data_IF_652473888906
#
_entry.id   IF_652473888906
#
_cell.length_a   1.000
_cell.length_b   1.000
_cell.length_c   1.000
_cell.angle_alpha   90.00
_cell.angle_beta   90.00
_cell.angle_gamma   90.00
#
_symmetry.space_group_name_H-M   'P 1'
#
loop_
_entity.id
_entity.type
_entity.pdbx_description
1 polymer ?
#
# COMPACT_ATOMS: atom_id res chain seq x y z
N UNK A 1 -12.26 2.79 -27.63
CA UNK A 1 -12.39 2.58 -26.94
C UNK A 1 -12.29 3.05 -26.50
N UNK A 2 -12.16 2.61 -26.33
CA UNK A 2 -12.20 2.58 -25.71
C UNK A 2 -11.76 2.51 -24.87
N UNK A 3 -11.49 2.92 -25.06
CA UNK A 3 -11.37 2.90 -23.35
C UNK A 3 -12.46 2.50 -23.34
N UNK A 4 -13.09 3.00 -23.89
CA UNK A 4 -14.53 2.93 -23.22
C UNK A 4 -14.64 2.14 -22.04
N UNK A 5 -14.25 1.34 -22.33
CA UNK A 5 -14.71 0.49 -21.33
C UNK A 5 -14.34 0.64 -20.19
N UNK A 6 -13.45 0.96 -19.87
CA UNK A 6 -12.35 0.81 -19.19
C UNK A 6 -13.22 2.08 -18.33
N UNK A 7 -13.84 2.93 -18.52
CA UNK A 7 -14.11 3.80 -17.20
C UNK A 7 -15.58 2.92 -16.41
N UNK A 8 -16.39 2.46 -16.92
CA UNK A 8 -17.04 2.34 -17.00
C UNK A 8 -16.77 0.32 -15.67
N UNK A 9 -15.99 0.14 -16.12
CA UNK A 9 -15.45 -0.76 -15.13
C UNK A 9 -15.11 -0.55 -13.35
N UNK A 10 -14.59 1.24 -13.51
CA UNK A 10 -14.33 1.58 -12.40
C UNK A 10 -15.65 1.47 -11.98
N UNK A 11 -16.59 2.02 -12.63
CA UNK A 11 -17.91 2.46 -11.34
C UNK A 11 -18.52 1.02 -11.28
N UNK A 12 -18.09 0.41 -12.22
CA UNK A 12 -18.50 -1.54 -11.33
C UNK A 12 -18.05 -2.36 -10.13
N UNK A 13 -16.64 -1.54 -10.46
CA UNK A 13 -15.95 -1.84 -9.20
C UNK A 13 -16.81 -1.30 -7.54
N UNK A 14 -16.73 0.15 -7.96
CA UNK A 14 -17.09 0.74 -6.71
C UNK A 14 -18.30 0.21 -6.11
N UNK A 15 -19.46 0.01 -6.98
CA UNK A 15 -20.57 -0.51 -6.47
C UNK A 15 -20.09 -2.03 -6.01
N UNK A 16 -19.59 -2.73 -6.37
CA UNK A 16 -19.20 -4.04 -5.99
C UNK A 16 -18.29 -3.92 -4.86
N UNK A 17 -17.90 -2.88 -4.28
CA UNK A 17 -16.88 -2.80 -2.85
C UNK A 17 -17.79 -2.63 -2.07
N UNK A 18 -19.39 -2.77 -2.16
CA UNK A 18 -20.17 -2.46 -0.97
C UNK A 18 -20.51 -3.83 -0.34
N UNK A 19 -20.08 -5.28 -1.29
CA UNK A 19 -19.83 -6.67 -1.26
C UNK A 19 -18.99 -7.21 -0.51
N UNK A 20 -18.06 -6.81 -1.06
CA UNK A 20 -16.93 -7.66 -0.66
C UNK A 20 -15.70 -5.89 -0.45
N UNK A 21 -14.86 -6.25 0.12
CA UNK A 21 -13.67 -5.26 1.21
C UNK A 21 -12.42 -6.00 0.47
N UNK A 22 -11.89 -4.49 -0.01
CA UNK A 22 -10.41 -4.16 -0.27
C UNK A 22 -9.76 -4.45 0.79
N UNK A 23 -8.62 -5.36 0.57
CA UNK A 23 -7.73 -5.10 1.87
C UNK A 23 -6.50 -4.42 1.21
N UNK A 24 -5.68 -3.73 1.63
CA UNK A 24 -4.56 -3.23 1.15
C UNK A 24 -3.73 -3.94 1.90
N UNK A 25 -2.72 -4.29 0.99
CA UNK A 25 -1.87 -4.89 1.61
C UNK A 25 -0.34 -4.85 0.86
N UNK A 26 0.47 -5.10 1.64
CA UNK A 26 1.84 -4.64 1.53
C UNK A 26 3.35 -5.55 1.86
N UNK A 27 4.62 -5.10 1.10
CA UNK A 27 5.12 -5.99 1.10
C UNK A 27 6.79 -5.35 2.03
N UNK A 28 6.36 -4.24 3.07
CA UNK A 28 7.06 -3.74 3.54
C UNK A 28 8.11 -4.45 4.60
N UNK A 29 7.86 -5.29 5.53
CA UNK A 29 8.78 -6.29 5.98
C UNK A 29 9.81 -6.63 5.29
N UNK A 30 9.17 -7.63 4.05
CA UNK A 30 10.06 -8.21 3.09
C UNK A 30 11.28 -6.91 2.67
N UNK A 31 10.91 -6.12 1.98
CA UNK A 31 11.46 -4.99 1.66
C UNK A 31 12.80 -4.15 2.82
N UNK A 32 11.88 -4.61 3.90
CA UNK A 32 13.30 -3.88 5.13
C UNK A 32 14.22 -4.94 5.15
N UNK A 33 13.57 -6.20 5.27
CA UNK A 33 14.77 -7.34 6.00
C UNK A 33 15.73 -7.30 4.27
N UNK A 34 14.70 -6.68 3.21
CA UNK A 34 15.79 -7.06 2.03
C UNK A 34 17.19 -5.85 1.98
N UNK A 35 17.19 -4.64 2.70
CA UNK A 35 17.56 -3.55 2.74
C UNK A 35 18.33 -3.45 4.01
N UNK A 36 18.12 -4.43 5.18
CA UNK A 36 18.61 -4.43 6.16
C UNK A 36 18.41 -2.93 7.33
N UNK A 37 17.13 -2.55 7.01
CA UNK A 37 16.02 -1.84 7.65
C UNK A 37 15.77 -2.26 8.68
N UNK A 38 15.54 -1.50 10.52
CA UNK A 38 15.00 -2.38 10.87
C UNK A 38 13.06 -1.10 11.14
N UNK A 39 12.12 -1.33 11.47
CA UNK A 39 11.11 -0.55 12.11
C UNK A 39 11.59 1.25 12.45
N UNK A 40 11.87 1.25 13.31
CA UNK A 40 13.07 2.39 13.69
C UNK A 40 13.49 3.50 12.48
N UNK A 41 14.22 3.07 11.85
CA UNK A 41 15.25 3.26 10.78
C UNK A 41 14.11 3.83 9.88
N UNK A 42 13.19 2.47 9.42
CA UNK A 42 12.19 3.46 8.12
C UNK A 42 11.67 4.28 8.24
N UNK A 43 10.99 4.18 9.83
CA UNK A 43 10.32 5.24 10.39
C UNK A 43 10.63 6.46 10.29
N UNK A 44 11.90 6.57 10.68
CA UNK A 44 13.06 7.97 10.38
C UNK A 44 12.59 8.15 9.11
N UNK A 45 13.48 7.42 8.12
CA UNK A 45 13.27 7.83 6.85
C UNK A 45 12.18 8.30 6.42
N UNK A 46 10.79 8.02 6.51
CA UNK A 46 9.41 7.90 5.76
C UNK A 46 8.80 9.36 6.67
N UNK A 47 9.44 9.71 7.56
CA UNK A 47 9.42 10.50 8.66
C UNK A 47 7.49 10.71 9.28
N UNK A 48 7.66 9.00 9.80
CA UNK A 48 6.63 8.74 10.45
C UNK A 48 6.63 8.00 11.89
N UNK A 49 6.53 7.83 12.68
CA UNK A 49 6.46 7.15 13.96
C UNK A 49 6.59 5.57 13.92
N UNK A 50 7.11 4.98 14.67
CA UNK A 50 7.65 3.75 14.38
C UNK A 50 5.99 3.00 14.54
N UNK A 51 5.42 3.98 15.58
CA UNK A 51 4.07 2.87 15.42
C UNK A 51 3.07 2.52 14.48
N UNK A 52 3.72 3.99 13.55
CA UNK A 52 2.82 3.77 12.04
C UNK A 52 3.38 3.10 11.07
N UNK A 53 4.80 2.58 11.09
CA UNK A 53 5.10 1.64 10.42
C UNK A 53 4.75 0.35 10.86
N UNK A 54 4.64 -0.30 11.99
CA UNK A 54 4.40 -1.27 12.71
C UNK A 54 2.49 -1.69 12.35
N UNK A 55 2.07 -0.42 12.17
CA UNK A 55 0.85 -0.75 11.98
C UNK A 55 0.33 -0.87 10.44
N UNK A 56 1.28 0.00 9.69
CA UNK A 56 1.19 -0.64 8.60
C UNK A 56 1.62 -1.95 8.44
N UNK A 57 2.74 -2.32 8.59
CA UNK A 57 3.12 -3.90 8.41
C UNK A 57 1.86 -5.28 8.64
N UNK A 58 0.66 -4.58 9.71
CA UNK A 58 0.26 -5.58 9.71
C UNK A 58 -1.12 -5.26 9.35
N UNK A 59 -1.29 -4.91 8.50
CA UNK A 59 -2.57 -3.83 7.26
C UNK A 59 -3.37 -3.36 8.14
N UNK A 60 -3.21 -3.20 9.66
CA UNK A 60 -4.24 -2.24 10.44
C UNK A 60 -3.98 -0.67 9.89
N UNK A 61 -3.57 0.24 9.07
CA UNK A 61 -3.27 1.45 9.06
C UNK A 61 -2.97 1.76 7.46
N UNK A 62 -3.69 2.23 6.56
CA UNK A 62 -4.06 2.98 5.65
C UNK A 62 -3.29 3.85 5.00
N UNK A 63 -2.15 4.06 4.56
CA UNK A 63 -1.43 4.86 4.79
C UNK A 63 -1.82 6.20 3.64
N UNK A 64 -1.71 7.47 3.97
CA UNK A 64 -1.90 8.53 2.79
C UNK A 64 -1.14 7.96 1.57
N UNK A 65 -1.64 8.89 0.08
CA UNK A 65 -0.64 8.57 -0.38
C UNK A 65 0.97 8.93 -0.96
N UNK A 66 0.93 10.28 0.36
CA UNK A 66 1.97 10.81 0.27
C UNK A 66 2.95 9.52 1.36
N UNK A 67 2.26 9.32 2.03
CA UNK A 67 3.13 8.50 3.32
C UNK A 67 3.57 6.88 2.09
N UNK A 68 2.56 6.89 1.39
CA UNK A 68 2.88 5.54 0.66
C UNK A 68 4.13 5.70 -0.86
N UNK A 69 4.02 7.04 -1.33
CA UNK A 69 4.91 7.12 -2.46
C UNK A 69 6.44 7.50 -1.91
N UNK A 70 6.29 8.17 -0.39
CA UNK A 70 7.68 7.69 -0.14
C UNK A 70 8.26 6.76 0.20
N UNK A 71 7.59 5.60 0.79
CA UNK A 71 7.73 4.67 1.34
C UNK A 71 8.45 3.68 0.17
N UNK A 72 7.76 3.71 -1.33
CA UNK A 72 8.19 3.25 -2.48
C UNK A 72 9.36 3.78 -2.72
N UNK A 73 9.56 5.04 -2.59
CA UNK A 73 10.92 5.94 -3.16
C UNK A 73 12.20 5.27 -2.41
N UNK A 74 11.79 5.14 -0.88
CA UNK A 74 12.69 4.46 -0.02
C UNK A 74 13.32 3.10 -0.83
N UNK A 75 12.29 2.56 -0.84
CA UNK A 75 13.25 1.47 -1.50
C UNK A 75 13.09 0.81 -2.92
N UNK A 76 13.30 2.26 -3.39
CA UNK A 76 13.35 2.48 -5.33
C UNK A 76 12.77 1.16 -6.00
N UNK A 77 11.04 1.07 -5.65
CA UNK A 77 10.17 0.17 -6.29
C UNK A 77 8.97 1.09 -6.52
N UNK A 78 8.25 0.94 -7.65
CA UNK A 78 7.33 1.06 -7.77
C UNK A 78 6.01 1.16 -6.67
N UNK A 79 5.28 1.89 -6.37
CA UNK A 79 4.60 2.08 -5.57
C UNK A 79 3.31 0.59 -5.39
N UNK A 80 3.17 0.19 -6.69
CA UNK A 80 2.53 -0.79 -7.21
C UNK A 80 2.90 -2.43 -6.76
N UNK A 81 4.52 -2.02 -6.19
CA UNK A 81 4.96 -3.09 -5.54
C UNK A 81 5.59 -3.74 -4.49
N UNK A 82 4.74 -1.84 -3.69
CA UNK A 82 4.97 -2.06 -2.49
C UNK A 82 3.71 -2.39 -1.57
N UNK A 83 2.56 -1.84 -2.03
CA UNK A 83 1.29 -2.10 -1.72
C UNK A 83 0.52 -2.93 -2.82
N UNK A 84 -0.49 -3.30 -2.44
CA UNK A 84 -1.45 -4.11 -3.48
C UNK A 84 -2.70 -4.54 -3.04
N UNK A 85 -3.92 -4.12 -3.80
CA UNK A 85 -5.28 -4.08 -3.32
C UNK A 85 -5.73 -5.85 -3.31
N UNK A 86 -6.51 -6.54 -2.61
CA UNK A 86 -6.78 -7.82 -2.62
C UNK A 86 -7.70 -7.78 -1.87
N UNK A 87 -9.09 -8.66 -2.92
CA UNK A 87 -10.26 -8.51 -2.41
C UNK A 87 -10.01 -9.91 -1.62
N UNK A 88 -11.34 -9.56 -0.35
CA UNK A 88 -12.24 -10.39 0.89
C UNK A 88 -12.54 -11.12 0.08
N UNK A 89 -12.61 -12.02 -0.74
CA UNK A 89 -13.67 -13.30 -0.66
C UNK A 89 -14.01 -13.56 -2.67
#
# INVERSE_FOLDING_TARGET
MLAKNKKMCYNEIKIRTKEKKDMLKNRLKELRARDGLNQTELAKIAGVSRQTISLLERDEYTPSIVIALKIAQIFHEPVESVFRLEEDG
#
